data_IF_590900975838
#
_entry.id   IF_590900975838
#
_cell.length_a   1.000
_cell.length_b   1.000
_cell.length_c   1.000
_cell.angle_alpha   90.00
_cell.angle_beta   90.00
_cell.angle_gamma   90.00
#
_symmetry.space_group_name_H-M   'P 1'
#
loop_
_entity.id
_entity.type
_entity.pdbx_description
1 polymer ?
#
# COMPACT_ATOMS: atom_id res chain seq x y z
N UNK A 1 -24.68 9.97 -18.66
CA UNK A 1 -23.55 9.85 -18.57
C UNK A 1 -23.86 8.73 -17.66
N UNK A 2 -22.82 8.15 -16.97
CA UNK A 2 -22.23 6.59 -16.52
C UNK A 2 -22.35 7.67 -15.63
N UNK A 3 -22.67 7.21 -14.07
CA UNK A 3 -22.19 7.62 -12.30
C UNK A 3 -20.74 7.48 -12.52
N UNK A 4 -20.00 8.53 -11.98
CA UNK A 4 -18.66 8.52 -11.81
C UNK A 4 -18.23 7.58 -11.19
N UNK A 5 -18.89 7.30 -10.17
CA UNK A 5 -18.93 5.46 -8.92
C UNK A 5 -18.57 4.58 -9.96
N UNK A 6 -19.37 4.26 -11.31
CA UNK A 6 -19.23 2.87 -11.99
C UNK A 6 -17.76 3.15 -12.89
N UNK A 7 -16.71 4.47 -12.57
CA UNK A 7 -15.93 4.30 -13.68
C UNK A 7 -14.62 3.82 -13.06
N UNK A 8 -14.80 3.66 -11.60
CA UNK A 8 -13.70 2.64 -10.87
C UNK A 8 -14.19 1.32 -10.52
N UNK A 9 -13.79 0.65 -11.01
CA UNK A 9 -13.94 -0.70 -10.73
C UNK A 9 -12.65 -1.51 -10.70
N UNK A 10 -12.30 -2.01 -9.33
CA UNK A 10 -11.02 -2.02 -8.67
C UNK A 10 -11.38 -4.10 -9.24
N UNK A 11 -9.87 -4.61 -9.71
CA UNK A 11 -9.78 -5.53 -10.34
C UNK A 11 -8.90 -6.50 -8.97
N UNK A 12 -8.44 -5.87 -7.68
CA UNK A 12 -7.61 -6.57 -7.44
C UNK A 12 -6.77 -5.45 -7.11
N UNK A 13 -5.70 -5.99 -5.92
CA UNK A 13 -4.39 -5.04 -5.45
C UNK A 13 -3.16 -6.42 -4.99
N UNK A 14 -2.10 -5.39 -4.64
CA UNK A 14 -1.06 -5.86 -3.67
C UNK A 14 -0.88 -5.25 -2.59
N UNK A 15 -0.55 -5.89 -1.60
CA UNK A 15 0.07 -5.41 -0.02
C UNK A 15 1.53 -5.45 0.00
N UNK A 16 1.86 -4.47 -0.52
CA UNK A 16 3.27 -4.53 -0.27
C UNK A 16 3.96 -4.37 1.49
N UNK A 17 5.23 -4.47 1.66
CA UNK A 17 5.43 -5.02 3.19
C UNK A 17 6.90 -4.39 2.94
N UNK A 18 7.65 -3.44 3.81
CA UNK A 18 9.21 -3.06 4.14
C UNK A 18 9.37 -2.66 5.63
N UNK A 19 10.53 -3.73 5.84
CA UNK A 19 11.41 -2.89 6.86
C UNK A 19 12.12 -2.31 6.73
N UNK A 20 11.55 -0.83 7.30
CA UNK A 20 12.14 0.31 6.58
C UNK A 20 12.85 1.17 7.78
N UNK A 21 13.97 2.02 7.63
CA UNK A 21 14.85 2.59 8.53
C UNK A 21 15.32 4.19 7.69
N UNK A 22 15.01 5.21 7.89
CA UNK A 22 16.38 6.12 7.48
C UNK A 22 16.66 7.06 8.53
N UNK A 23 18.19 6.63 9.02
CA UNK A 23 18.56 7.39 9.97
C UNK A 23 18.97 9.07 9.61
N UNK A 24 18.80 9.30 8.58
CA UNK A 24 19.23 10.78 7.98
C UNK A 24 18.15 11.55 7.98
N UNK A 25 16.39 10.87 8.33
CA UNK A 25 15.45 11.55 8.71
C UNK A 25 14.76 10.92 10.33
N UNK A 26 16.58 10.70 10.98
CA UNK A 26 15.81 10.25 12.33
C UNK A 26 14.33 9.25 12.20
N UNK A 27 13.97 8.39 11.34
CA UNK A 27 13.00 7.41 11.31
C UNK A 27 13.94 6.11 11.79
N UNK A 28 13.62 5.48 13.15
CA UNK A 28 13.85 4.24 14.11
C UNK A 28 13.90 3.15 12.41
N UNK A 29 13.65 1.88 12.61
CA UNK A 29 13.46 0.69 12.44
C UNK A 29 12.22 0.43 12.70
N UNK A 30 11.12 0.30 11.51
CA UNK A 30 9.63 -0.40 12.02
C UNK A 30 8.84 -0.90 10.47
N UNK A 31 8.79 -1.34 10.36
CA UNK A 31 7.65 -2.92 9.13
C UNK A 31 6.85 -1.64 8.78
N UNK A 32 6.54 -1.26 7.62
CA UNK A 32 5.44 -0.26 6.55
C UNK A 32 4.77 -1.34 5.76
N UNK A 33 3.99 -0.70 5.70
CA UNK A 33 2.72 -1.46 4.49
C UNK A 33 2.67 -0.42 3.47
N UNK A 34 2.50 -1.07 1.97
CA UNK A 34 1.61 -0.91 1.01
C UNK A 34 1.04 -0.81 0.18
N UNK A 35 0.03 0.24 -0.35
CA UNK A 35 -1.48 -0.59 -0.88
C UNK A 35 -1.46 -0.38 -2.43
N UNK A 36 -1.38 -1.14 -3.15
CA UNK A 36 -1.79 -0.90 -5.03
C UNK A 36 -3.10 -1.05 -5.20
N UNK A 37 -3.85 -0.71 -5.97
CA UNK A 37 -5.55 -1.12 -6.08
C UNK A 37 -5.30 -0.81 -7.63
N UNK A 38 -5.53 -1.91 -8.37
CA UNK A 38 -5.65 -2.01 -10.44
C UNK A 38 -6.97 -1.61 -10.14
N UNK A 39 -7.32 -0.97 -11.33
CA UNK A 39 -8.96 -0.67 -11.50
C UNK A 39 -8.88 -1.49 -13.50
N UNK A 40 -10.28 -1.67 -13.23
CA UNK A 40 -10.82 -2.00 -15.13
C UNK A 40 -10.21 -1.03 -15.88
N UNK A 41 -9.28 -1.19 -17.02
CA UNK A 41 -9.24 -0.53 -18.03
C UNK A 41 -11.08 0.72 -17.93
N UNK A 42 -10.82 1.50 -18.12
CA UNK A 42 -11.90 2.64 -18.70
C UNK A 42 -11.70 3.81 -19.62
N UNK A 43 -12.54 4.56 -20.21
CA UNK A 43 -13.12 5.49 -20.91
C UNK A 43 -13.63 6.52 -20.75
N UNK A 44 -12.58 7.95 -20.28
CA UNK A 44 -12.85 8.89 -19.56
C UNK A 44 -12.52 10.19 -21.37
N UNK A 45 -13.42 10.75 -21.96
CA UNK A 45 -13.13 12.17 -22.77
C UNK A 45 -12.54 11.41 -23.69
N UNK A 46 -13.23 9.94 -24.44
CA UNK A 46 -12.40 9.20 -25.22
C UNK A 46 -11.04 8.77 -25.48
N UNK A 47 -10.64 8.92 -24.35
CA UNK A 47 -9.17 8.00 -23.81
C UNK A 47 -9.50 7.20 -22.74
N UNK A 48 -8.83 6.09 -23.54
CA UNK A 48 -8.61 4.82 -22.85
C UNK A 48 -7.28 4.85 -21.87
N UNK A 49 -7.86 4.49 -20.21
CA UNK A 49 -6.81 4.34 -19.14
C UNK A 49 -7.23 3.33 -18.11
N UNK A 50 -6.05 3.01 -17.22
CA UNK A 50 -5.57 1.71 -16.56
C UNK A 50 -5.38 2.37 -15.19
N UNK A 51 -6.53 2.78 -14.50
CA UNK A 51 -6.42 3.78 -13.37
C UNK A 51 -5.58 2.84 -12.24
N UNK A 52 -4.32 3.24 -11.94
CA UNK A 52 -4.39 2.46 -10.33
C UNK A 52 -3.99 3.63 -8.68
N UNK A 53 -4.48 3.05 -7.97
CA UNK A 53 -4.55 3.74 -6.57
C UNK A 53 -3.58 3.31 -6.01
N UNK A 54 -2.74 4.07 -5.35
CA UNK A 54 -1.09 3.89 -4.74
C UNK A 54 -1.52 4.54 -2.89
N UNK A 55 -1.33 3.81 -2.09
CA UNK A 55 -1.06 4.24 -0.60
C UNK A 55 0.45 4.01 -0.06
N UNK A 56 0.73 4.87 0.62
CA UNK A 56 2.26 4.34 1.12
C UNK A 56 2.65 4.61 2.20
N UNK A 57 3.69 3.96 2.80
CA UNK A 57 3.54 4.72 4.17
C UNK A 57 2.67 4.29 5.36
N UNK A 58 1.93 2.90 5.22
CA UNK A 58 1.04 2.53 6.25
C UNK A 58 1.46 2.02 7.34
N UNK A 59 1.55 2.60 8.52
CA UNK A 59 2.20 2.23 9.92
C UNK A 59 1.01 2.35 10.70
N UNK A 60 1.16 0.73 10.65
CA UNK A 60 0.01 0.31 12.10
C UNK A 60 0.22 -0.35 12.70
N UNK A 61 0.14 -1.08 14.30
CA UNK A 61 0.47 -2.00 15.16
C UNK A 61 0.23 -3.10 14.77
N UNK A 62 0.89 -3.73 13.72
CA UNK A 62 0.80 -5.12 13.58
C UNK A 62 2.59 -5.78 13.06
N UNK A 63 3.22 -6.81 12.96
CA UNK A 63 4.34 -7.16 12.87
C UNK A 63 4.64 -8.44 11.89
N UNK A 64 3.32 -8.38 11.23
CA UNK A 64 2.61 -9.24 9.79
C UNK A 64 2.26 -9.08 8.77
N UNK A 65 1.71 -9.47 7.42
CA UNK A 65 0.66 -9.15 6.95
C UNK A 65 -0.26 -10.31 7.78
N UNK A 66 0.00 -10.84 8.21
CA UNK A 66 -0.98 -11.70 8.55
C UNK A 66 -1.67 -11.66 10.32
N UNK A 67 -0.90 -10.77 10.74
CA UNK A 67 -1.81 -9.79 11.74
C UNK A 67 -2.95 -8.84 11.33
N UNK A 68 -2.63 -8.25 10.13
CA UNK A 68 -3.58 -7.73 9.61
C UNK A 68 -5.23 -8.30 9.89
N UNK A 69 -5.13 -9.29 9.20
CA UNK A 69 -6.83 -10.08 9.30
C UNK A 69 -7.56 -9.64 10.87
N UNK A 70 -8.85 -9.34 10.20
CA UNK A 70 -9.65 -8.78 10.84
C UNK A 70 -9.31 -7.45 11.24
N UNK A 71 -8.66 -6.70 10.90
CA UNK A 71 -8.30 -5.57 12.01
C UNK A 71 -8.35 -3.92 10.81
N UNK A 72 -9.29 -3.21 11.85
CA UNK A 72 -9.96 -2.09 11.04
C UNK A 72 -8.33 -0.62 11.43
N UNK A 73 -8.19 0.28 10.24
CA UNK A 73 -7.75 1.23 10.89
C UNK A 73 -7.90 2.44 9.84
N UNK A 74 -8.11 3.78 11.01
CA UNK A 74 -8.40 4.70 10.16
C UNK A 74 -7.74 5.68 10.35
N UNK A 75 -7.52 6.77 9.44
CA UNK A 75 -6.55 7.77 8.77
C UNK A 75 -7.35 8.94 8.83
N UNK A 76 -6.77 10.03 9.99
CA UNK A 76 -7.13 11.30 9.30
C UNK A 76 -6.86 11.42 7.70
N UNK A 77 -7.93 12.55 7.63
CA UNK A 77 -7.35 14.01 6.29
C UNK A 77 -6.12 14.63 6.23
N UNK A 78 -4.92 14.38 5.25
CA UNK A 78 -4.00 15.08 5.21
C UNK A 78 -4.73 16.77 5.44
N UNK A 79 -3.64 17.20 5.92
CA UNK A 79 -2.16 17.10 6.21
C UNK A 79 -1.98 16.25 7.78
N UNK A 80 -3.27 15.98 8.83
CA UNK A 80 -2.82 15.81 9.88
C UNK A 80 -1.91 14.92 10.17
N UNK A 81 -1.66 14.82 11.66
CA UNK A 81 -0.47 13.67 11.90
C UNK A 81 -1.32 12.74 11.87
N UNK A 82 -0.98 11.19 11.37
CA UNK A 82 -1.71 9.88 10.76
C UNK A 82 -2.03 9.49 9.62
N UNK A 83 -2.00 10.72 9.01
CA UNK A 83 -2.49 10.63 7.47
C UNK A 83 -1.42 9.84 6.70
N UNK A 84 -2.06 9.12 5.85
CA UNK A 84 -1.41 7.94 4.84
C UNK A 84 -1.14 8.87 3.41
N UNK A 85 -0.26 8.87 2.85
CA UNK A 85 0.27 9.57 1.92
C UNK A 85 -0.43 8.06 0.63
N UNK A 86 -1.34 9.10 -0.13
CA UNK A 86 -2.03 8.15 -0.92
C UNK A 86 -2.08 9.01 -2.65
N UNK A 87 -2.19 8.70 -3.30
CA UNK A 87 -2.43 8.97 -5.08
C UNK A 87 -3.24 7.85 -5.57
N UNK A 88 -4.03 8.69 -6.58
CA UNK A 88 -4.58 7.68 -7.92
C UNK A 88 -3.88 8.30 -9.22
N UNK A 89 -3.24 7.43 -9.45
CA UNK A 89 -2.66 7.89 -11.13
C UNK A 89 -3.76 7.77 -11.95
N UNK A 90 -4.00 8.80 -12.92
CA UNK A 90 -4.92 9.20 -13.69
C UNK A 90 -4.54 9.61 -14.83
N UNK A 91 -3.99 9.64 -16.28
CA UNK A 91 -3.83 10.09 -17.26
C UNK A 91 -2.07 10.39 -17.29
N UNK A 92 -1.57 9.52 -16.44
CA UNK A 92 0.13 9.81 -16.36
C UNK A 92 0.30 11.10 -14.92
N UNK A 93 -0.73 11.47 -14.76
CA UNK A 93 -0.47 12.33 -13.59
C UNK A 93 -0.69 12.03 -11.96
N UNK A 94 -0.73 12.68 -11.07
CA UNK A 94 -0.76 11.72 -9.20
C UNK A 94 -1.99 12.83 -9.04
N UNK A 95 -3.14 12.45 -9.20
CA UNK A 95 -4.38 12.98 -8.25
C UNK A 95 -4.20 12.88 -6.56
N UNK A 96 -4.12 13.36 -5.63
CA UNK A 96 -3.93 13.40 -4.23
C UNK A 96 -5.11 12.79 -3.97
N UNK A 97 -4.96 11.69 -2.87
CA UNK A 97 -6.22 10.72 -2.40
C UNK A 97 -5.98 10.56 -0.42
N UNK A 98 -7.35 10.72 -0.25
CA UNK A 98 -7.19 10.99 1.38
C UNK A 98 -7.83 9.53 1.23
N UNK A 99 -6.96 8.74 2.15
CA UNK A 99 -7.51 7.18 3.08
C UNK A 99 -8.11 7.45 4.01
N UNK A 100 -8.52 7.38 4.33
CA UNK A 100 -10.09 7.72 5.35
C UNK A 100 -9.95 6.22 6.05
N UNK A 101 -9.99 4.81 5.43
CA UNK A 101 -10.01 3.58 6.64
C UNK A 101 -10.24 2.73 5.68
N UNK A 102 -9.28 1.44 6.70
CA UNK A 102 -8.58 0.28 5.79
C UNK A 102 -9.45 -0.65 6.94
N UNK A 103 -10.46 -1.75 6.57
CA UNK A 103 -10.55 -2.97 7.57
C UNK A 103 -10.44 -3.90 6.19
N UNK A 104 -9.70 -4.93 7.06
CA UNK A 104 -8.66 -6.14 6.73
C UNK A 104 -9.99 -7.05 7.09
N UNK A 105 -10.10 -8.05 6.05
CA UNK A 105 -11.02 -9.03 6.48
C UNK A 105 -10.04 -10.55 6.41
N UNK A 106 -10.81 -11.92 5.89
CA UNK A 106 -10.38 -13.07 6.11
C UNK A 106 -9.28 -13.21 5.34
N UNK A 107 -8.10 -14.10 5.70
CA UNK A 107 -7.31 -14.72 4.92
C UNK A 107 -7.71 -15.84 4.15
N UNK A 108 -7.94 -15.92 2.52
CA UNK A 108 -8.48 -16.91 1.97
C UNK A 108 -7.16 -16.83 1.00
N UNK A 109 -7.07 -18.33 0.48
CA UNK A 109 -6.29 -19.23 -0.47
C UNK A 109 -5.04 -17.82 -1.02
N UNK A 110 -4.13 -17.83 0.04
CA UNK A 110 -3.15 -16.37 -0.10
C UNK A 110 -3.55 -15.28 -0.37
N UNK A 111 -4.91 -14.76 -0.33
CA UNK A 111 -4.97 -13.22 -0.40
C UNK A 111 -5.49 -12.53 0.95
N UNK A 112 -5.79 -11.48 0.97
CA UNK A 112 -6.77 -10.92 2.13
C UNK A 112 -7.54 -9.94 1.87
N UNK A 113 -8.73 -10.05 2.18
CA UNK A 113 -9.85 -9.23 1.64
C UNK A 113 -9.74 -7.89 2.87
N UNK A 114 -10.11 -6.68 1.80
CA UNK A 114 -10.06 -5.43 2.29
C UNK A 114 -11.20 -4.83 1.65
N UNK A 115 -11.86 -3.85 2.87
CA UNK A 115 -12.73 -3.24 1.67
C UNK A 115 -11.91 -1.56 2.45
N UNK A 116 -11.98 -0.71 1.68
CA UNK A 116 -10.68 0.45 1.29
C UNK A 116 -12.37 1.69 1.28
N UNK A 117 -11.97 2.61 1.97
CA UNK A 117 -12.39 3.94 1.86
C UNK A 117 -11.81 5.36 1.73
N UNK A 118 -11.57 5.65 0.72
CA UNK A 118 -11.52 6.93 0.48
C UNK A 118 -11.86 8.31 -0.46
N UNK A 119 -11.22 9.74 -0.13
CA UNK A 119 -11.26 10.68 -1.05
C UNK A 119 -10.14 10.74 -2.54
N UNK A 120 -10.64 11.30 -3.33
CA UNK A 120 -9.75 11.60 -4.52
C UNK A 120 -10.14 12.80 -4.65
N UNK A 121 -9.12 13.66 -5.00
CA UNK A 121 -9.26 15.46 -5.60
C UNK A 121 -8.80 15.28 -6.84
N UNK A 122 -9.60 15.48 -8.01
CA UNK A 122 -9.26 15.62 -9.11
C UNK A 122 -9.23 17.12 -9.67
N UNK A 123 -9.10 17.68 -8.80
CA UNK A 123 -10.06 19.28 -8.85
C UNK A 123 -7.85 19.64 -9.27
N UNK A 124 -6.81 19.24 -9.31
CA UNK A 124 -5.56 19.82 -9.34
C UNK A 124 -4.67 19.94 -10.64
N UNK A 125 -5.50 18.51 -11.50
CA UNK A 125 -5.15 18.46 -12.49
C UNK A 125 -5.35 18.79 -13.96
N UNK A 126 -6.65 18.50 -14.11
CA UNK A 126 -7.53 18.03 -15.32
C UNK A 126 -7.92 19.10 -16.17
N UNK A 127 -8.09 20.50 -15.54
CA UNK A 127 -9.12 21.21 -16.04
C UNK A 127 -10.82 20.60 -16.60
N UNK A 128 -10.56 19.72 -15.80
CA UNK A 128 -11.73 18.33 -15.85
C UNK A 128 -13.10 18.97 -14.49
N UNK A 129 -13.64 19.60 -14.38
CA UNK A 129 -14.38 20.35 -14.02
C UNK A 129 -15.66 19.65 -13.36
N UNK A 130 -15.66 18.89 -14.35
CA UNK A 130 -16.64 17.52 -13.89
C UNK A 130 -16.27 15.96 -13.22
N UNK A 131 -14.98 16.14 -13.11
CA UNK A 131 -14.88 15.34 -11.86
C UNK A 131 -14.75 15.37 -10.30
N UNK A 132 -14.23 16.19 -10.10
CA UNK A 132 -14.36 17.27 -8.65
C UNK A 132 -13.91 16.54 -7.45
N UNK A 133 -14.38 16.53 -6.27
CA UNK A 133 -13.81 15.66 -5.65
C UNK A 133 -14.95 14.35 -5.23
N UNK A 134 -14.17 13.17 -4.90
CA UNK A 134 -14.68 11.67 -5.01
C UNK A 134 -14.50 10.65 -3.57
N UNK A 135 -15.46 10.66 -3.23
CA UNK A 135 -15.65 9.58 -2.01
C UNK A 135 -16.15 8.11 -3.21
N UNK A 136 -15.12 7.07 -2.56
CA UNK A 136 -14.98 6.04 -3.21
C UNK A 136 -14.69 5.03 -2.10
N UNK A 137 -15.92 3.81 -2.01
CA UNK A 137 -15.64 2.76 -1.35
C UNK A 137 -15.49 1.47 -1.84
N UNK A 138 -14.46 0.57 -1.72
CA UNK A 138 -14.89 -0.57 -2.15
C UNK A 138 -14.16 -1.85 -1.78
N UNK A 139 -15.03 -2.85 -2.27
CA UNK A 139 -14.01 -4.53 -1.26
C UNK A 139 -13.38 -4.99 -2.74
N UNK A 140 -12.03 -5.58 -2.13
CA UNK A 140 -11.12 -6.56 -3.01
C UNK A 140 -10.53 -7.40 -2.13
N UNK A 141 -9.48 -8.28 -2.94
CA UNK A 141 -8.34 -9.25 -2.32
C UNK A 141 -7.13 -8.39 -2.82
N UNK A 142 -6.01 -8.64 -1.81
CA UNK A 142 -5.32 -7.85 -1.84
C UNK A 142 -3.89 -8.94 -1.65
N UNK A 143 -2.77 -9.25 -3.00
CA UNK A 143 -2.25 -10.48 -2.81
C UNK A 143 -0.95 -10.21 -1.99
N UNK A 144 -0.52 -10.67 -1.04
CA UNK A 144 0.88 -10.35 0.18
C UNK A 144 1.96 -10.14 -1.41
N UNK A 145 2.94 -9.03 -0.61
CA UNK A 145 3.97 -9.20 -1.56
C UNK A 145 5.17 -9.50 -0.41
N UNK A 146 6.65 -9.88 -0.80
CA UNK A 146 7.45 -10.19 -0.31
C UNK A 146 7.92 -8.79 1.16
N UNK A 147 7.99 -9.28 2.18
CA UNK A 147 8.78 -8.40 2.87
C UNK A 147 10.07 -7.88 2.49
N UNK A 148 9.86 -6.62 2.17
CA UNK A 148 11.45 -6.11 1.43
C UNK A 148 12.32 -5.49 2.84
N UNK A 149 13.47 -5.60 2.41
CA UNK A 149 14.41 -5.24 3.69
C UNK A 149 14.96 -3.93 2.97
N UNK A 150 15.12 -2.59 3.80
CA UNK A 150 15.24 -1.38 3.34
C UNK A 150 16.75 -1.36 3.15
N UNK A 151 17.02 -0.33 1.97
CA UNK A 151 18.49 -0.38 1.64
C UNK A 151 19.70 0.11 2.77
N UNK A 152 19.14 0.85 3.94
CA UNK A 152 19.68 1.17 4.61
C UNK A 152 19.80 0.62 5.63
N UNK A 153 19.21 -0.74 5.89
CA UNK A 153 19.20 -1.74 7.04
C UNK A 153 20.10 -3.26 6.25
N UNK A 154 20.09 -3.27 5.17
CA UNK A 154 20.95 -4.13 4.17
C UNK A 154 22.55 -3.11 4.49
N UNK A 155 22.94 -1.63 4.06
CA UNK A 155 24.17 -1.54 4.46
C UNK A 155 24.65 -1.60 5.99
N UNK A 156 23.64 -1.32 6.74
CA UNK A 156 24.74 -1.25 7.93
C UNK A 156 24.83 -2.75 9.05
N UNK A 157 24.35 -3.45 7.86
CA UNK A 157 24.52 -4.90 8.49
C UNK A 157 25.10 -5.90 7.39
N UNK A 158 25.93 -4.97 6.30
CA UNK A 158 26.80 -5.47 5.66
C UNK A 158 26.44 -6.64 4.09
N UNK A 159 25.16 -6.45 4.31
CA UNK A 159 24.32 -7.58 3.39
C UNK A 159 24.31 -9.25 4.37
N UNK A 160 24.64 -9.08 5.18
CA UNK A 160 24.96 -10.49 5.88
C UNK A 160 23.24 -11.15 5.73
N UNK A 161 23.17 -12.06 5.41
CA UNK A 161 21.58 -12.95 5.67
C UNK A 161 21.35 -13.12 6.86
N UNK A 162 22.02 -13.62 7.58
CA UNK A 162 21.93 -14.03 8.98
C UNK A 162 21.44 -12.94 10.09
N UNK A 163 22.78 -11.84 9.84
CA UNK A 163 22.42 -11.07 10.86
C UNK A 163 20.91 -10.26 10.48
N UNK A 164 20.56 -9.51 8.96
CA UNK A 164 19.95 -9.80 8.59
C UNK A 164 18.53 -9.91 8.98
N UNK A 165 18.31 -11.40 9.32
CA UNK A 165 17.41 -11.77 9.92
C UNK A 165 17.22 -11.71 11.20
N UNK A 166 18.28 -11.74 11.66
CA UNK A 166 17.98 -11.77 13.19
C UNK A 166 17.51 -10.46 13.96
N UNK A 167 17.83 -9.05 12.92
CA UNK A 167 17.77 -8.24 12.93
C UNK A 167 15.80 -8.11 12.83
N UNK A 168 16.03 -8.03 11.34
CA UNK A 168 14.24 -8.28 11.67
C UNK A 168 13.86 -8.97 12.38
N UNK A 169 13.89 -10.12 12.96
CA UNK A 169 12.62 -10.69 14.16
C UNK A 169 12.84 -9.72 15.47
N UNK A 170 13.24 -8.23 15.26
CA UNK A 170 13.18 -7.60 16.37
C UNK A 170 11.64 -6.49 16.29
N UNK A 171 10.87 -6.33 15.01
CA UNK A 171 10.21 -6.03 14.26
C UNK A 171 9.71 -6.60 13.49
N UNK A 172 9.50 -7.72 12.64
CA UNK A 172 8.46 -8.53 12.51
C UNK A 172 8.35 -9.33 13.01
N UNK A 173 7.27 -10.58 12.84
CA UNK A 173 6.87 -12.07 12.68
C UNK A 173 7.16 -12.69 12.17
N UNK A 174 8.71 -13.18 11.49
CA UNK A 174 9.20 -14.02 10.81
C UNK A 174 8.19 -15.76 10.60
N UNK A 175 7.72 -15.81 11.26
CA UNK A 175 6.70 -16.84 10.62
C UNK A 175 5.65 -16.85 9.88
N UNK A 176 5.33 -14.93 9.69
CA UNK A 176 4.58 -15.28 8.22
C UNK A 176 5.13 -15.32 6.92
N UNK A 177 6.85 -16.03 7.48
CA UNK A 177 7.38 -15.47 6.03
C UNK A 177 8.05 -16.28 5.92
N UNK A 178 8.97 -16.79 4.65
CA UNK A 178 9.82 -17.78 4.20
C UNK A 178 11.43 -17.19 4.24
N UNK A 179 12.07 -17.92 3.95
CA UNK A 179 13.54 -18.10 4.32
C UNK A 179 14.08 -16.56 3.47
N UNK A 180 15.03 -16.18 4.10
CA UNK A 180 15.13 -14.71 3.64
C UNK A 180 16.01 -15.27 2.23
N UNK A 181 16.01 -14.02 0.89
CA UNK A 181 16.21 -14.46 -0.58
C UNK A 181 17.34 -12.78 -1.12
N UNK A 182 18.11 -13.21 -1.32
CA UNK A 182 19.15 -12.18 -2.14
C UNK A 182 18.56 -11.99 -3.65
N UNK A 183 18.11 -10.60 -3.59
CA UNK A 183 17.44 -10.59 -5.31
C UNK A 183 18.27 -9.46 -5.64
N UNK A 184 17.83 -9.03 -7.30
CA UNK A 184 17.87 -7.88 -7.49
C UNK A 184 17.54 -6.39 -6.84
N UNK A 185 18.21 -5.86 -6.84
CA UNK A 185 17.62 -4.82 -5.75
C UNK A 185 17.73 -4.74 -4.40
N UNK A 186 17.84 -5.80 -3.46
CA UNK A 186 18.24 -6.30 -1.78
C UNK A 186 17.80 -7.30 -1.43
N UNK A 187 17.14 -7.64 -0.32
CA UNK A 187 17.07 -8.92 -0.03
C UNK A 187 15.36 -8.47 0.27
N UNK A 188 14.80 -9.76 0.43
CA UNK A 188 13.18 -9.98 0.94
C UNK A 188 13.05 -11.07 1.76
N UNK A 189 12.18 -11.33 2.31
CA UNK A 189 11.72 -12.69 2.95
C UNK A 189 9.94 -12.57 1.94
N UNK A 190 9.84 -13.88 1.34
CA UNK A 190 8.95 -14.26 0.64
C UNK A 190 7.85 -14.42 1.52
N UNK A 191 6.39 -14.36 0.98
CA UNK A 191 5.10 -14.80 1.77
C UNK A 191 5.47 -16.15 2.22
N UNK A 192 5.12 -16.65 3.02
CA UNK A 192 4.84 -18.23 3.47
C UNK A 192 3.43 -18.97 3.20
#
# INVERSE_FOLDING_TARGET
MRPMSELFVPTGGTLGQILFENPGAAIEPRLEFFVEIRFQPTEIDDEEMTPLLRVNSIIVPSRSWKELENQTYEFPYYPKPGSVDAAMMLFGEQNPADVTGLAFGEISDGKISLQFETEVDFEIEANRDDLEQMEMTFNLSLEPGPLRIGTSIEKKLNGDDAEISEFAKQFVDLDAYGPIEKVPGGFILPVA
#
